data_IF_654115048841
#
_entry.id   IF_654115048841
#
_cell.length_a   1.000
_cell.length_b   1.000
_cell.length_c   1.000
_cell.angle_alpha   90.00
_cell.angle_beta   90.00
_cell.angle_gamma   90.00
#
_symmetry.space_group_name_H-M   'P 1'
#
loop_
_entity.id
_entity.type
_entity.pdbx_description
1 polymer ?
#
# COMPACT_ATOMS: atom_id res chain seq x y z
N UNK A 1 -13.89 -5.45 3.46
CA UNK A 1 -12.62 -5.99 3.50
C UNK A 1 -13.09 -7.16 3.09
N UNK A 2 -14.01 -7.72 3.04
CA UNK A 2 -13.90 -9.40 2.61
C UNK A 2 -13.55 -9.62 0.71
N UNK A 3 -13.72 -8.25 0.06
CA UNK A 3 -13.53 -8.54 -1.22
C UNK A 3 -11.47 -8.40 -1.15
N UNK A 4 -10.93 -7.76 -0.45
CA UNK A 4 -9.89 -8.00 -0.43
C UNK A 4 -9.11 -8.88 0.12
N UNK A 5 -9.47 -9.35 1.71
CA UNK A 5 -8.62 -10.46 1.88
C UNK A 5 -8.34 -11.88 1.21
N UNK A 6 -8.84 -11.81 -0.16
CA UNK A 6 -8.06 -13.31 -0.65
C UNK A 6 -6.65 -12.53 -1.31
N UNK A 7 -6.78 -11.82 -1.44
CA UNK A 7 -5.65 -10.09 -2.29
C UNK A 7 -4.39 -10.70 -1.58
N UNK A 8 -4.94 -10.00 0.10
CA UNK A 8 -3.85 -9.88 0.99
C UNK A 8 -3.11 -10.87 1.29
N UNK A 9 -4.02 -12.07 1.55
CA UNK A 9 -3.68 -13.64 1.68
C UNK A 9 -2.62 -14.36 0.30
N UNK A 10 -3.06 -13.62 -0.93
CA UNK A 10 -1.96 -13.96 -1.89
C UNK A 10 -0.54 -13.29 -1.61
N UNK A 11 -0.78 -11.89 -1.44
CA UNK A 11 0.85 -10.86 -0.76
C UNK A 11 0.92 -11.69 0.20
N UNK A 12 0.92 -12.09 1.40
CA UNK A 12 1.29 -13.02 2.35
C UNK A 12 2.06 -14.26 2.05
N UNK A 13 1.64 -14.70 1.06
CA UNK A 13 2.16 -16.26 0.92
C UNK A 13 3.15 -15.86 -0.12
N UNK A 14 3.06 -14.65 -0.78
CA UNK A 14 4.69 -14.47 -1.59
C UNK A 14 5.53 -13.98 -1.11
N UNK A 15 5.02 -13.22 0.65
CA UNK A 15 5.85 -12.35 1.32
C UNK A 15 7.05 -12.25 0.82
N UNK A 16 7.84 -13.96 0.62
CA UNK A 16 9.28 -13.82 1.15
C UNK A 16 10.01 -13.89 -0.42
N UNK A 17 9.01 -14.45 -1.65
CA UNK A 17 10.36 -14.36 -2.69
C UNK A 17 9.55 -12.83 -3.18
N UNK A 18 9.01 -11.86 -2.58
CA UNK A 18 8.87 -10.32 -2.89
C UNK A 18 10.17 -9.59 -2.49
N UNK A 19 10.54 -10.12 -1.04
CA UNK A 19 11.83 -9.65 -0.10
C UNK A 19 13.07 -10.28 -0.79
N UNK A 20 12.99 -11.28 -1.27
CA UNK A 20 14.31 -11.73 -2.32
C UNK A 20 14.58 -11.13 -3.23
N UNK A 21 13.45 -10.41 -4.30
CA UNK A 21 13.38 -10.04 -5.19
C UNK A 21 14.56 -8.40 -5.39
N UNK A 22 14.54 -8.08 -3.69
CA UNK A 22 15.06 -6.86 -3.63
C UNK A 22 16.38 -6.93 -2.83
N UNK A 23 16.14 -8.02 -1.85
CA UNK A 23 17.61 -8.51 -0.83
C UNK A 23 18.72 -8.75 -1.98
N UNK A 24 17.95 -10.02 -2.84
CA UNK A 24 19.20 -10.54 -3.35
C UNK A 24 19.81 -10.20 -4.54
N UNK A 25 18.99 -9.07 -4.97
CA UNK A 25 19.49 -8.28 -6.13
C UNK A 25 21.25 -7.84 -6.12
N UNK A 26 22.02 -8.21 -7.10
CA UNK A 26 23.21 -7.68 -6.91
C UNK A 26 23.35 -6.32 -7.77
N UNK A 27 22.39 -6.01 -8.50
CA UNK A 27 22.46 -4.47 -9.16
C UNK A 27 21.62 -3.63 -8.27
N UNK A 28 21.32 -3.85 -7.49
CA UNK A 28 20.51 -3.08 -6.48
C UNK A 28 21.51 -2.58 -5.80
N UNK A 29 21.87 -0.76 -5.54
CA UNK A 29 22.52 -0.26 -4.22
C UNK A 29 21.86 -0.51 -2.70
N UNK A 30 22.54 -0.77 -2.21
CA UNK A 30 22.37 -1.00 -0.35
C UNK A 30 21.05 -0.06 -0.09
N UNK A 31 21.10 1.39 -0.05
CA UNK A 31 20.50 2.33 0.18
C UNK A 31 18.99 2.49 -0.22
N UNK A 32 19.11 1.24 -2.02
CA UNK A 32 17.74 1.42 -2.06
C UNK A 32 17.36 0.38 -1.71
N UNK A 33 18.07 -1.09 -1.37
CA UNK A 33 17.48 -2.30 -0.82
C UNK A 33 16.65 -2.05 0.29
N UNK A 34 17.48 -0.65 0.94
CA UNK A 34 16.80 -0.37 2.75
C UNK A 34 15.54 0.32 2.89
N UNK A 35 15.39 1.40 1.47
CA UNK A 35 14.34 1.91 1.13
C UNK A 35 12.66 1.18 0.70
N UNK A 36 13.35 0.46 -0.15
CA UNK A 36 12.38 -0.57 -0.70
C UNK A 36 11.93 -1.82 0.72
N UNK A 37 12.90 -1.97 1.53
CA UNK A 37 12.63 -3.07 2.44
C UNK A 37 11.51 -2.37 3.61
N UNK A 38 12.09 -1.03 3.69
CA UNK A 38 11.32 -0.02 5.09
C UNK A 38 9.43 -0.07 3.98
N UNK A 39 9.30 0.38 2.54
CA UNK A 39 8.22 0.21 2.57
C UNK A 39 7.25 -0.81 2.18
N UNK A 40 8.02 -2.16 2.18
CA UNK A 40 7.28 -3.44 1.87
C UNK A 40 7.31 -3.76 3.39
N UNK A 41 8.12 -3.31 4.47
CA UNK A 41 7.53 -3.83 6.03
C UNK A 41 6.44 -2.79 6.39
N UNK A 42 6.16 -1.29 6.01
CA UNK A 42 4.99 -0.67 5.92
C UNK A 42 3.89 -0.81 5.17
N UNK A 43 4.14 -1.43 4.11
CA UNK A 43 2.68 -2.47 3.42
C UNK A 43 2.52 -3.92 4.16
N UNK A 44 3.00 -4.30 4.59
CA UNK A 44 2.31 -5.61 5.57
C UNK A 44 2.19 -5.25 6.25
N UNK A 45 2.79 -4.16 7.15
CA UNK A 45 1.75 -3.58 8.57
C UNK A 45 0.69 -3.47 8.03
N UNK A 46 0.66 -2.32 7.14
CA UNK A 46 -0.85 -1.75 6.43
C UNK A 46 -2.11 -3.05 6.37
N UNK A 47 -1.57 -4.35 5.41
CA UNK A 47 -2.08 -4.87 4.59
C UNK A 47 -2.52 -6.22 6.18
N UNK A 48 -1.64 -6.33 6.95
CA UNK A 48 -1.89 -7.00 7.72
C UNK A 48 -2.83 -6.40 9.52
N UNK A 49 -3.11 -5.38 9.17
CA UNK A 49 -3.93 -4.48 10.41
C UNK A 49 -5.05 -4.40 9.69
N UNK A 50 -6.59 -4.60 10.20
CA UNK A 50 -7.97 -4.77 9.52
C UNK A 50 -8.17 -2.95 9.77
N UNK A 51 -7.07 -2.24 11.07
CA UNK A 51 -7.75 -0.94 10.68
C UNK A 51 -7.14 -0.52 9.81
N UNK A 52 -5.83 -0.42 10.00
CA UNK A 52 -4.63 -0.02 9.21
C UNK A 52 -5.26 0.10 7.71
N UNK A 53 -5.39 -1.22 6.87
CA UNK A 53 -6.13 -1.81 5.81
C UNK A 53 -7.70 -1.45 5.63
N UNK A 54 -8.23 -1.43 6.65
CA UNK A 54 -9.61 -0.29 6.03
C UNK A 54 -9.52 0.58 5.69
N UNK A 55 -8.68 1.69 6.72
CA UNK A 55 -8.32 3.36 6.05
C UNK A 55 -7.97 3.28 5.15
N UNK A 56 -6.41 2.40 4.85
CA UNK A 56 -5.68 3.07 3.63
C UNK A 56 -6.64 2.19 2.10
N UNK A 57 -7.58 1.26 2.19
CA UNK A 57 -8.17 0.86 0.96
C UNK A 57 -9.49 1.02 1.26
N UNK A 58 -10.33 1.83 1.80
CA UNK A 58 -11.81 1.91 1.45
C UNK A 58 -11.62 3.47 1.86
N UNK A 59 -10.72 4.49 1.90
CA UNK A 59 -11.05 5.73 1.17
C UNK A 59 -10.41 6.26 0.00
N UNK A 60 -10.83 7.49 -0.85
CA UNK A 60 -12.31 7.84 -0.53
C UNK A 60 -13.48 6.81 -0.58
N UNK A 61 -13.49 5.58 -0.68
CA UNK A 61 -14.32 5.06 -1.70
C UNK A 61 -16.06 4.39 -0.92
N UNK A 62 -16.18 5.35 0.63
CA UNK A 62 -16.81 4.79 0.97
C UNK A 62 -17.96 6.77 1.20
N UNK A 63 -19.35 6.62 0.98
CA UNK A 63 -20.10 7.67 0.19
C UNK A 63 -20.51 8.37 0.74
N UNK A 64 -19.70 7.59 2.53
CA UNK A 64 -20.47 8.42 3.77
C UNK A 64 -19.10 8.59 4.83
N UNK A 65 -18.04 8.39 3.73
CA UNK A 65 -16.86 8.61 4.28
C UNK A 65 -16.92 10.47 4.51
N UNK A 66 -15.58 10.68 5.23
CA UNK A 66 -14.81 12.31 5.09
C UNK A 66 -14.16 12.83 3.81
N UNK A 67 -14.00 11.26 2.99
CA UNK A 67 -13.39 11.34 1.40
C UNK A 67 -13.65 12.18 0.68
N UNK A 68 -13.97 13.82 1.26
CA UNK A 68 -13.47 15.04 0.06
C UNK A 68 -12.14 14.74 -0.73
N UNK A 69 -12.83 14.17 -2.31
CA UNK A 69 -11.21 14.76 -3.09
C UNK A 69 -11.23 15.66 -3.62
N UNK A 70 -10.43 16.59 -2.76
CA UNK A 70 -9.90 17.93 -3.09
C UNK A 70 -9.24 18.44 -4.12
N UNK A 71 -9.89 18.55 -5.24
CA UNK A 71 -9.37 18.76 -6.20
C UNK A 71 -8.67 20.02 -6.42
N UNK A 72 -7.49 20.29 -6.13
CA UNK A 72 -7.08 21.49 -6.01
C UNK A 72 -6.65 22.28 -7.49
N UNK A 73 -7.22 23.40 -7.79
CA UNK A 73 -6.77 23.66 -9.62
C UNK A 73 -7.88 23.99 -10.20
N UNK A 74 -9.32 23.14 -9.60
CA UNK A 74 -10.75 23.73 -10.72
C UNK A 74 -10.58 25.14 -10.34
N UNK A 75 -9.57 26.24 -11.06
CA UNK A 75 -10.74 27.23 -11.63
C UNK A 75 -11.63 27.58 -12.37
N UNK A 76 -13.10 27.82 -11.54
CA UNK A 76 -13.32 28.71 -12.72
C UNK A 76 -13.10 29.48 -13.52
N UNK A 77 -13.17 29.64 -14.65
CA UNK A 77 -13.19 30.47 -15.62
C UNK A 77 -14.38 31.60 -15.92
N UNK A 78 -14.34 32.48 -15.13
CA UNK A 78 -15.01 33.81 -15.06
C UNK A 78 -14.91 34.58 -16.28
#
# INVERSE_FOLDING_TARGET
MKKFEPIFANFNLLKADIYGLYADNPLLKDQYKKETRSFLDAFYETINDPVKARKAFTYPCDPSGTGNVVIRGMNRDN
#
